data_IF_562661426769
#
_entry.id   IF_562661426769
#
_cell.length_a   1.000
_cell.length_b   1.000
_cell.length_c   1.000
_cell.angle_alpha   90.00
_cell.angle_beta   90.00
_cell.angle_gamma   90.00
#
_symmetry.space_group_name_H-M   'P 1'
#
loop_
_entity.id
_entity.type
_entity.pdbx_description
1 polymer ?
2 non-polymer ?
3 water ?
#
# COMPACT_ATOMS: atom_id res chain seq x y z
N UNK A 3 11.87 -26.48 17.36
CA UNK A 3 12.41 -26.63 18.75
C UNK A 3 11.62 -25.70 19.70
N UNK A 4 11.28 -24.49 19.23
CA UNK A 4 10.56 -23.46 20.02
C UNK A 4 9.10 -23.89 20.19
N UNK A 5 8.55 -24.64 19.24
CA UNK A 5 7.14 -25.11 19.34
C UNK A 5 7.07 -26.23 20.40
N UNK A 6 8.04 -27.15 20.40
CA UNK A 6 8.08 -28.23 21.42
C UNK A 6 8.00 -27.59 22.80
N UNK A 7 8.92 -26.66 23.10
CA UNK A 7 9.09 -25.96 24.40
C UNK A 7 7.81 -25.18 24.79
N UNK A 8 7.12 -24.57 23.83
CA UNK A 8 5.81 -23.87 24.01
C UNK A 8 4.74 -24.90 24.39
N UNK A 9 4.76 -26.07 23.76
CA UNK A 9 3.78 -27.17 23.98
C UNK A 9 4.06 -27.82 25.33
N UNK A 10 5.29 -27.70 25.84
CA UNK A 10 5.73 -28.19 27.18
C UNK A 10 5.81 -27.04 28.19
N UNK A 11 5.32 -25.83 27.82
CA UNK A 11 5.42 -24.57 28.61
C UNK A 11 4.86 -24.84 29.99
N UNK A 12 3.86 -25.74 30.06
CA UNK A 12 3.08 -26.12 31.27
C UNK A 12 2.00 -25.07 31.52
N UNK A 13 1.73 -24.22 30.53
CA UNK A 13 0.72 -23.13 30.63
C UNK A 13 -0.65 -23.68 30.24
N UNK A 14 -1.66 -23.46 31.09
CA UNK A 14 -3.08 -23.64 30.69
C UNK A 14 -3.23 -23.04 29.29
N UNK A 15 -3.41 -23.89 28.28
CA UNK A 15 -3.56 -23.51 26.86
C UNK A 15 -4.70 -24.32 26.19
N UNK A 16 -5.72 -23.63 25.67
CA UNK A 16 -6.78 -24.26 24.80
C UNK A 16 -6.29 -24.40 23.35
N UNK A 17 -7.08 -25.06 22.52
CA UNK A 17 -6.88 -25.19 21.05
C UNK A 17 -7.74 -24.11 20.41
N UNK A 18 -7.36 -23.59 19.24
CA UNK A 18 -8.12 -22.46 18.65
C UNK A 18 -9.54 -22.97 18.36
N UNK A 19 -9.64 -24.17 17.78
CA UNK A 19 -10.88 -24.84 17.38
C UNK A 19 -11.84 -25.07 18.54
N UNK A 20 -11.34 -25.57 19.68
CA UNK A 20 -12.06 -25.67 20.98
C UNK A 20 -12.91 -24.42 21.28
N UNK A 21 -12.46 -23.21 20.91
CA UNK A 21 -13.07 -21.93 21.42
C UNK A 21 -13.71 -21.10 20.31
N UNK A 22 -13.41 -21.33 19.03
CA UNK A 22 -13.88 -20.46 17.89
C UNK A 22 -14.82 -21.27 17.00
N UNK A 23 -15.59 -20.59 16.15
CA UNK A 23 -16.27 -21.15 14.95
C UNK A 23 -15.52 -20.59 13.75
N UNK A 24 -15.07 -21.45 12.85
CA UNK A 24 -14.22 -21.13 11.71
C UNK A 24 -14.99 -21.39 10.43
N UNK A 25 -14.95 -20.46 9.47
CA UNK A 25 -15.52 -20.60 8.12
C UNK A 25 -14.69 -19.74 7.17
N UNK A 26 -14.30 -20.29 6.02
CA UNK A 26 -13.71 -19.55 4.88
C UNK A 26 -14.81 -18.72 4.20
N UNK A 27 -14.39 -17.69 3.46
CA UNK A 27 -15.26 -16.62 2.97
C UNK A 27 -15.71 -16.91 1.55
N UNK A 28 -16.69 -16.13 1.09
CA UNK A 28 -17.27 -16.25 -0.27
C UNK A 28 -16.17 -15.97 -1.30
N UNK A 29 -15.91 -16.93 -2.18
CA UNK A 29 -15.12 -16.72 -3.39
C UNK A 29 -16.04 -16.06 -4.40
N UNK A 30 -15.71 -14.83 -4.81
CA UNK A 30 -16.45 -14.06 -5.84
C UNK A 30 -15.50 -13.76 -7.00
N UNK A 31 -16.05 -13.51 -8.20
CA UNK A 31 -15.27 -13.15 -9.40
C UNK A 31 -14.97 -11.65 -9.38
N UNK A 32 -13.77 -11.29 -9.83
CA UNK A 32 -13.31 -9.88 -9.94
C UNK A 32 -14.28 -9.08 -10.82
N UNK A 33 -15.04 -9.71 -11.73
CA UNK A 33 -15.79 -8.98 -12.79
C UNK A 33 -17.30 -8.96 -12.52
N UNK A 34 -17.70 -8.95 -11.24
CA UNK A 34 -19.12 -8.88 -10.79
C UNK A 34 -19.54 -7.41 -10.79
N UNK A 35 -20.84 -7.14 -10.78
CA UNK A 35 -21.43 -5.78 -10.59
C UNK A 35 -21.17 -5.30 -9.15
N UNK A 36 -20.68 -4.03 -8.96
CA UNK A 36 -20.65 -3.40 -7.63
C UNK A 36 -22.04 -3.26 -6.99
N UNK A 37 -22.11 -3.34 -5.65
CA UNK A 37 -23.36 -3.33 -4.87
C UNK A 37 -23.17 -2.86 -3.44
N UNK A 38 -23.86 -3.53 -2.49
CA UNK A 38 -24.06 -3.12 -1.07
C UNK A 38 -23.16 -3.88 -0.12
N UNK A 39 -23.03 -5.18 -0.32
CA UNK A 39 -22.12 -6.05 0.50
C UNK A 39 -20.67 -5.75 0.06
N UNK A 40 -19.82 -5.32 0.99
CA UNK A 40 -18.39 -5.08 0.72
C UNK A 40 -17.64 -6.36 0.89
N UNK A 41 -16.44 -6.44 0.34
CA UNK A 41 -15.65 -7.70 0.29
C UNK A 41 -14.23 -7.39 0.68
N UNK A 42 -13.75 -8.05 1.73
CA UNK A 42 -12.36 -7.89 2.23
C UNK A 42 -11.51 -8.88 1.46
N UNK A 43 -10.45 -8.41 0.79
CA UNK A 43 -9.49 -9.28 0.09
C UNK A 43 -8.14 -9.20 0.79
N UNK A 44 -7.20 -10.07 0.42
CA UNK A 44 -5.83 -10.10 0.98
C UNK A 44 -5.17 -8.72 0.90
N UNK A 45 -5.64 -7.84 0.02
CA UNK A 45 -5.03 -6.51 -0.28
C UNK A 45 -5.72 -5.44 0.58
N UNK A 46 -6.94 -5.72 1.05
CA UNK A 46 -7.69 -4.85 1.98
C UNK A 46 -7.24 -5.06 3.43
N UNK A 47 -6.32 -6.00 3.67
CA UNK A 47 -5.92 -6.44 5.04
C UNK A 47 -4.63 -5.71 5.41
N UNK A 48 -4.78 -4.47 5.88
CA UNK A 48 -3.68 -3.53 6.09
C UNK A 48 -2.88 -3.81 7.36
N UNK A 49 -1.74 -3.10 7.44
CA UNK A 49 -0.74 -3.18 8.52
C UNK A 49 -1.39 -2.77 9.84
N UNK A 50 -1.88 -1.53 9.89
CA UNK A 50 -2.64 -0.99 11.06
C UNK A 50 -4.15 -1.33 10.96
N UNK A 51 -4.51 -2.35 10.16
CA UNK A 51 -5.86 -2.92 10.11
C UNK A 51 -6.51 -2.95 8.72
N UNK A 52 -7.69 -3.57 8.67
CA UNK A 52 -8.56 -3.76 7.47
C UNK A 52 -8.99 -2.41 6.93
N UNK A 53 -8.62 -2.15 5.68
CA UNK A 53 -8.86 -0.87 4.97
C UNK A 53 -10.30 -0.90 4.45
N UNK A 54 -11.28 -0.70 5.33
CA UNK A 54 -12.71 -0.72 4.96
C UNK A 54 -13.05 0.43 4.01
N UNK A 55 -12.10 1.32 3.70
CA UNK A 55 -12.32 2.55 2.87
C UNK A 55 -12.05 2.28 1.38
N UNK A 56 -11.61 1.07 1.01
CA UNK A 56 -11.28 0.66 -0.39
C UNK A 56 -11.73 -0.78 -0.67
N UNK A 57 -12.76 -1.26 0.04
CA UNK A 57 -13.27 -2.64 -0.11
C UNK A 57 -13.97 -2.77 -1.47
N UNK A 58 -13.57 -3.74 -2.29
CA UNK A 58 -14.40 -4.13 -3.45
C UNK A 58 -15.80 -4.43 -2.92
N UNK A 59 -16.84 -3.93 -3.61
CA UNK A 59 -18.27 -4.18 -3.28
C UNK A 59 -18.84 -5.17 -4.29
N UNK A 60 -19.79 -6.03 -3.87
CA UNK A 60 -20.63 -6.92 -4.72
C UNK A 60 -22.07 -6.96 -4.17
N UNK A 61 -23.01 -7.76 -4.73
CA UNK A 61 -24.48 -7.56 -4.50
C UNK A 61 -25.21 -8.75 -3.86
N UNK A 62 -24.60 -9.93 -3.70
CA UNK A 62 -25.34 -11.18 -3.32
C UNK A 62 -25.80 -11.18 -1.85
N UNK A 63 -27.09 -11.46 -1.60
CA UNK A 63 -27.76 -11.25 -0.28
C UNK A 63 -28.53 -12.48 0.21
N UNK A 64 -29.54 -12.24 1.06
CA UNK A 64 -30.49 -13.22 1.64
C UNK A 64 -29.72 -14.16 2.59
N UNK A 65 -30.19 -15.39 2.80
CA UNK A 65 -29.63 -16.46 3.68
C UNK A 65 -28.21 -16.85 3.23
N UNK A 66 -27.79 -16.47 2.01
CA UNK A 66 -26.37 -16.64 1.60
C UNK A 66 -25.49 -15.72 2.44
N UNK A 67 -25.82 -14.43 2.40
CA UNK A 67 -25.16 -13.43 3.25
C UNK A 67 -25.04 -14.00 4.68
N UNK A 68 -26.18 -14.38 5.30
CA UNK A 68 -26.26 -14.74 6.76
C UNK A 68 -25.24 -15.81 7.15
N UNK A 69 -24.56 -16.52 6.25
CA UNK A 69 -23.57 -17.55 6.69
C UNK A 69 -22.14 -17.01 6.50
N UNK A 70 -21.94 -16.07 5.56
CA UNK A 70 -20.61 -15.51 5.21
C UNK A 70 -20.36 -14.20 5.97
N UNK A 71 -21.43 -13.65 6.58
CA UNK A 71 -21.50 -12.31 7.26
C UNK A 71 -20.44 -12.23 8.34
N UNK A 72 -19.49 -11.30 8.18
CA UNK A 72 -18.50 -10.88 9.20
C UNK A 72 -19.25 -10.08 10.27
N UNK A 73 -18.93 -10.45 11.51
CA UNK A 73 -19.49 -9.88 12.76
C UNK A 73 -18.35 -9.28 13.59
N UNK A 74 -18.69 -8.28 14.38
CA UNK A 74 -17.74 -7.53 15.21
C UNK A 74 -16.98 -8.51 16.11
N UNK A 75 -15.66 -8.62 15.93
CA UNK A 75 -14.77 -9.47 16.74
C UNK A 75 -14.04 -10.53 15.92
N UNK A 76 -14.61 -10.93 14.78
CA UNK A 76 -14.13 -12.04 13.92
C UNK A 76 -12.65 -11.83 13.64
N UNK A 77 -11.85 -12.89 13.61
CA UNK A 77 -10.38 -12.88 13.33
C UNK A 77 -10.17 -13.37 11.89
N UNK A 78 -9.92 -12.46 10.97
CA UNK A 78 -9.57 -12.78 9.56
C UNK A 78 -8.10 -13.15 9.51
N UNK A 79 -7.79 -14.38 9.13
CA UNK A 79 -6.40 -14.85 8.92
C UNK A 79 -6.22 -15.01 7.41
N UNK A 80 -5.01 -14.82 6.89
CA UNK A 80 -4.74 -15.00 5.44
C UNK A 80 -4.47 -16.48 5.18
N UNK A 81 -5.36 -17.18 4.48
CA UNK A 81 -5.19 -18.61 4.11
C UNK A 81 -4.34 -18.74 2.85
N UNK A 82 -4.26 -17.67 2.05
CA UNK A 82 -3.56 -17.68 0.74
C UNK A 82 -2.87 -16.32 0.56
N UNK A 83 -1.75 -16.28 -0.16
CA UNK A 83 -1.06 -15.02 -0.46
C UNK A 83 0.43 -15.18 -0.27
N UNK A 84 1.16 -14.05 -0.19
CA UNK A 84 2.62 -13.96 0.06
C UNK A 84 2.86 -13.86 1.58
N UNK A 85 2.14 -12.92 2.20
CA UNK A 85 2.32 -12.58 3.61
C UNK A 85 1.15 -13.14 4.39
N UNK A 86 1.43 -13.85 5.48
CA UNK A 86 0.35 -14.30 6.39
C UNK A 86 0.03 -13.07 7.25
N UNK A 87 -1.26 -12.88 7.47
CA UNK A 87 -1.86 -11.64 8.02
C UNK A 87 -3.07 -12.01 8.85
N UNK A 88 -3.10 -11.55 10.10
CA UNK A 88 -4.24 -11.71 11.04
C UNK A 88 -4.78 -10.30 11.31
N UNK A 89 -6.08 -10.12 11.20
CA UNK A 89 -6.77 -8.80 11.21
C UNK A 89 -8.06 -9.02 12.02
N UNK A 90 -8.61 -8.02 12.70
CA UNK A 90 -9.86 -8.15 13.51
C UNK A 90 -10.95 -7.24 12.94
N UNK A 91 -12.04 -7.81 12.43
CA UNK A 91 -13.12 -7.04 11.76
C UNK A 91 -13.82 -6.16 12.79
N UNK A 92 -14.19 -4.94 12.43
CA UNK A 92 -15.02 -4.06 13.30
C UNK A 92 -16.34 -3.81 12.56
N UNK A 93 -17.45 -3.93 13.27
CA UNK A 93 -18.77 -3.85 12.64
C UNK A 93 -18.74 -2.63 11.73
N UNK A 94 -18.94 -2.79 10.42
CA UNK A 94 -19.06 -1.63 9.51
C UNK A 94 -20.53 -1.26 9.36
N UNK A 95 -20.76 -0.05 8.82
CA UNK A 95 -22.09 0.57 8.57
C UNK A 95 -22.88 -0.35 7.63
N UNK A 96 -22.17 -0.99 6.70
CA UNK A 96 -22.70 -1.93 5.67
C UNK A 96 -22.54 -3.36 6.20
N UNK A 97 -23.09 -4.35 5.47
CA UNK A 97 -22.76 -5.81 5.61
C UNK A 97 -21.45 -6.05 4.87
N UNK A 98 -20.57 -6.85 5.41
CA UNK A 98 -19.22 -7.07 4.81
C UNK A 98 -18.95 -8.55 4.95
N UNK A 99 -18.26 -9.13 3.97
CA UNK A 99 -17.82 -10.56 4.06
C UNK A 99 -16.39 -10.60 3.53
N UNK A 100 -15.74 -11.75 3.76
CA UNK A 100 -14.33 -12.01 3.42
C UNK A 100 -14.26 -12.82 2.12
N UNK A 101 -13.12 -12.78 1.46
CA UNK A 101 -12.84 -13.64 0.29
C UNK A 101 -12.63 -15.07 0.81
N UNK A 102 -12.55 -16.06 -0.08
CA UNK A 102 -12.22 -17.46 0.24
C UNK A 102 -10.72 -17.59 0.57
N UNK A 103 -9.91 -16.58 0.27
CA UNK A 103 -8.45 -16.60 0.55
C UNK A 103 -8.23 -16.29 2.04
N UNK A 104 -9.32 -16.04 2.78
CA UNK A 104 -9.34 -15.65 4.22
C UNK A 104 -10.18 -16.70 4.97
N UNK A 105 -9.58 -17.34 5.96
CA UNK A 105 -10.23 -18.13 7.03
C UNK A 105 -10.78 -17.14 8.07
N UNK A 106 -12.05 -17.24 8.44
CA UNK A 106 -12.69 -16.36 9.46
C UNK A 106 -12.80 -17.15 10.78
N UNK A 107 -12.28 -16.62 11.88
CA UNK A 107 -12.39 -17.23 13.23
C UNK A 107 -13.34 -16.39 14.06
N UNK A 108 -14.49 -16.92 14.44
CA UNK A 108 -15.44 -16.21 15.32
C UNK A 108 -15.16 -16.66 16.75
N UNK A 109 -14.54 -15.83 17.64
CA UNK A 109 -14.30 -16.27 19.00
C UNK A 109 -15.65 -16.36 19.72
N UNK A 110 -15.82 -17.44 20.47
CA UNK A 110 -17.10 -17.85 21.10
C UNK A 110 -16.91 -17.93 22.60
N UNK A 111 -15.81 -18.46 23.11
CA UNK A 111 -15.61 -18.69 24.55
C UNK A 111 -14.14 -18.49 24.92
N UNK A 112 -13.89 -18.08 26.15
CA UNK A 112 -12.52 -17.83 26.68
C UNK A 112 -11.77 -16.71 25.93
N UNK A 113 -11.46 -16.89 24.64
CA UNK A 113 -10.50 -15.98 23.97
C UNK A 113 -11.24 -14.83 23.28
N UNK A 114 -10.55 -13.69 23.27
CA UNK A 114 -10.94 -12.44 22.60
C UNK A 114 -10.31 -12.49 21.20
N UNK A 115 -11.05 -12.04 20.18
CA UNK A 115 -10.48 -11.82 18.83
C UNK A 115 -9.09 -11.17 18.86
N UNK A 116 -8.97 -9.97 19.47
CA UNK A 116 -7.69 -9.24 19.53
C UNK A 116 -6.56 -10.01 20.26
N UNK A 117 -6.89 -10.84 21.24
CA UNK A 117 -5.88 -11.60 22.01
C UNK A 117 -5.33 -12.75 21.16
N UNK A 118 -6.21 -13.40 20.35
CA UNK A 118 -5.80 -14.39 19.30
C UNK A 118 -4.88 -13.72 18.27
N UNK A 119 -5.30 -12.55 17.76
CA UNK A 119 -4.42 -11.64 16.96
C UNK A 119 -3.08 -11.37 17.68
N UNK A 120 -3.09 -10.97 18.94
CA UNK A 120 -1.80 -10.73 19.62
C UNK A 120 -1.01 -12.03 19.60
N UNK A 121 -1.61 -13.17 19.96
CA UNK A 121 -0.84 -14.44 20.08
C UNK A 121 -0.29 -14.85 18.71
N UNK A 122 -1.16 -14.90 17.72
CA UNK A 122 -0.77 -15.33 16.35
C UNK A 122 0.35 -14.45 15.79
N UNK A 123 0.43 -13.15 16.11
CA UNK A 123 1.47 -12.24 15.53
C UNK A 123 2.81 -12.45 16.26
N UNK A 124 2.82 -13.14 17.41
CA UNK A 124 4.05 -13.42 18.20
C UNK A 124 4.96 -14.32 17.39
N UNK A 125 6.28 -14.30 17.63
CA UNK A 125 7.22 -15.25 17.01
C UNK A 125 6.82 -16.73 16.96
N UNK A 126 6.20 -17.21 18.03
CA UNK A 126 5.70 -18.60 18.17
C UNK A 126 4.42 -18.68 17.34
N UNK A 127 3.51 -17.69 17.51
CA UNK A 127 2.22 -17.68 16.79
C UNK A 127 2.45 -17.86 15.30
N UNK A 128 3.43 -17.13 14.79
CA UNK A 128 3.88 -17.13 13.38
C UNK A 128 4.41 -18.52 13.08
N UNK A 129 5.22 -19.10 13.98
CA UNK A 129 5.85 -20.44 13.81
C UNK A 129 4.74 -21.51 13.64
N UNK A 130 3.74 -21.44 14.52
CA UNK A 130 2.55 -22.32 14.50
C UNK A 130 1.78 -22.03 13.21
N UNK A 131 1.69 -20.77 12.76
CA UNK A 131 0.98 -20.45 11.50
C UNK A 131 1.73 -21.04 10.32
N UNK A 132 3.07 -21.01 10.38
CA UNK A 132 3.95 -21.54 9.30
C UNK A 132 3.92 -23.06 9.29
N UNK A 133 3.70 -23.72 10.42
CA UNK A 133 3.45 -25.18 10.45
C UNK A 133 2.27 -25.46 9.56
N UNK A 134 1.18 -24.73 9.75
CA UNK A 134 -0.08 -24.91 8.98
C UNK A 134 0.12 -24.59 7.49
N UNK A 135 1.15 -23.82 7.08
CA UNK A 135 1.34 -23.35 5.68
C UNK A 135 1.99 -24.47 4.86
N UNK A 136 1.31 -24.99 3.84
CA UNK A 136 1.85 -26.04 2.94
C UNK A 136 1.96 -25.50 1.51
N UNK A 137 2.26 -24.20 1.34
CA UNK A 137 2.55 -23.58 0.02
C UNK A 137 4.06 -23.61 -0.26
N UNK A 138 4.46 -23.59 -1.54
CA UNK A 138 5.89 -23.41 -1.93
C UNK A 138 6.09 -21.98 -2.45
N UNK A 139 6.70 -21.09 -1.63
CA UNK A 139 6.91 -19.63 -1.89
C UNK A 139 5.54 -18.94 -2.06
N UNK A 140 4.52 -19.44 -1.38
CA UNK A 140 3.14 -18.87 -1.36
C UNK A 140 2.44 -19.49 -0.14
N UNK A 141 1.32 -18.93 0.29
CA UNK A 141 0.65 -19.43 1.52
C UNK A 141 -0.49 -20.37 1.14
N UNK A 142 -0.61 -21.50 1.85
CA UNK A 142 -1.80 -22.39 1.81
C UNK A 142 -2.05 -22.98 3.21
N UNK A 143 -3.06 -22.50 3.91
CA UNK A 143 -3.14 -22.66 5.38
C UNK A 143 -4.18 -23.70 5.78
N UNK A 144 -3.74 -24.87 6.25
CA UNK A 144 -4.62 -25.99 6.70
C UNK A 144 -5.64 -25.55 7.78
N UNK A 145 -6.84 -25.18 7.35
CA UNK A 145 -7.99 -24.79 8.21
C UNK A 145 -8.05 -25.71 9.43
N UNK A 146 -7.60 -26.96 9.30
CA UNK A 146 -7.71 -28.00 10.35
C UNK A 146 -6.56 -27.87 11.35
N UNK A 147 -5.34 -27.76 10.83
CA UNK A 147 -4.10 -27.50 11.62
C UNK A 147 -4.22 -26.12 12.27
N UNK A 148 -4.75 -25.14 11.55
CA UNK A 148 -4.93 -23.79 12.12
C UNK A 148 -5.73 -24.02 13.38
N UNK A 149 -6.91 -24.63 13.24
CA UNK A 149 -7.81 -24.82 14.39
C UNK A 149 -7.10 -25.63 15.48
N UNK A 150 -6.04 -26.37 15.13
CA UNK A 150 -5.24 -27.19 16.09
C UNK A 150 -4.10 -26.38 16.69
N UNK A 151 -3.99 -25.08 16.45
CA UNK A 151 -2.94 -24.25 17.11
C UNK A 151 -3.35 -23.96 18.55
N UNK A 152 -2.56 -24.40 19.55
CA UNK A 152 -2.84 -24.05 20.94
C UNK A 152 -2.64 -22.54 21.26
N UNK A 153 -3.50 -21.99 22.11
CA UNK A 153 -3.46 -20.57 22.54
C UNK A 153 -3.42 -20.53 24.04
N UNK A 154 -2.49 -19.77 24.65
CA UNK A 154 -2.49 -19.65 26.11
C UNK A 154 -3.78 -18.98 26.58
N UNK A 155 -4.31 -19.47 27.71
CA UNK A 155 -5.52 -18.91 28.40
C UNK A 155 -5.10 -18.11 29.63
N UNK A 156 -5.70 -16.92 29.72
CA UNK A 156 -5.49 -15.87 30.75
C UNK A 156 -6.86 -15.25 30.94
N UNK A 157 -7.09 -14.53 32.02
CA UNK A 157 -8.44 -14.01 32.26
C UNK A 157 -8.90 -13.00 31.19
N UNK A 158 -10.22 -12.89 31.02
CA UNK A 158 -10.85 -11.89 30.12
C UNK A 158 -10.58 -10.45 30.59
N UNK A 159 -10.09 -10.27 31.80
CA UNK A 159 -9.89 -8.90 32.32
C UNK A 159 -8.49 -8.49 31.91
N UNK A 160 -7.54 -9.43 31.89
CA UNK A 160 -6.13 -9.14 31.50
C UNK A 160 -6.09 -9.13 29.98
N UNK A 161 -7.10 -9.75 29.36
CA UNK A 161 -7.27 -9.65 27.91
C UNK A 161 -7.81 -8.25 27.62
N UNK A 162 -8.98 -7.90 28.14
CA UNK A 162 -9.67 -6.64 27.75
C UNK A 162 -8.79 -5.44 28.11
N UNK A 163 -7.89 -5.65 29.05
CA UNK A 163 -6.93 -4.62 29.50
C UNK A 163 -5.88 -4.46 28.40
N UNK A 164 -5.27 -5.55 27.93
CA UNK A 164 -4.18 -5.43 26.93
C UNK A 164 -4.71 -4.97 25.57
N UNK A 165 -5.94 -5.36 25.23
CA UNK A 165 -6.63 -4.84 24.04
C UNK A 165 -6.75 -3.34 24.19
N UNK A 166 -7.28 -2.86 25.30
CA UNK A 166 -7.38 -1.40 25.49
C UNK A 166 -6.03 -0.71 25.39
N UNK A 167 -4.98 -1.23 26.03
CA UNK A 167 -3.63 -0.65 25.86
C UNK A 167 -3.30 -0.53 24.37
N UNK A 168 -3.44 -1.64 23.62
CA UNK A 168 -3.20 -1.75 22.18
C UNK A 168 -4.14 -0.77 21.50
N UNK A 169 -5.45 -0.84 21.71
CA UNK A 169 -6.35 0.01 20.88
C UNK A 169 -6.05 1.48 21.16
N UNK A 170 -5.61 1.83 22.37
CA UNK A 170 -5.30 3.23 22.80
C UNK A 170 -4.12 3.76 21.94
N UNK A 171 -3.00 3.02 21.96
CA UNK A 171 -1.82 3.24 21.10
C UNK A 171 -2.08 3.35 19.57
N UNK A 172 -3.01 2.55 19.04
CA UNK A 172 -3.33 2.54 17.61
C UNK A 172 -4.11 3.78 17.23
N UNK A 173 -5.05 4.21 18.07
CA UNK A 173 -5.87 5.43 17.84
C UNK A 173 -4.97 6.65 17.96
N UNK A 174 -3.98 6.53 18.81
CA UNK A 174 -2.92 7.53 18.98
C UNK A 174 -2.15 7.61 17.66
N UNK A 175 -1.67 6.48 17.16
CA UNK A 175 -0.91 6.34 15.90
C UNK A 175 -1.69 7.01 14.78
N UNK A 176 -2.98 6.76 14.70
CA UNK A 176 -3.83 7.32 13.61
C UNK A 176 -4.00 8.82 13.82
N UNK A 177 -4.06 9.28 15.05
CA UNK A 177 -4.16 10.71 15.37
C UNK A 177 -2.89 11.41 14.85
N UNK A 178 -1.72 10.80 15.06
CA UNK A 178 -0.36 11.32 14.71
C UNK A 178 -0.19 11.31 13.18
N UNK A 179 -0.57 10.21 12.53
CA UNK A 179 -0.39 10.03 11.08
C UNK A 179 -1.28 11.04 10.39
N UNK A 180 -2.54 11.19 10.79
CA UNK A 180 -3.48 12.04 10.04
C UNK A 180 -3.11 13.48 10.23
N UNK A 181 -2.54 13.84 11.36
CA UNK A 181 -2.05 15.22 11.55
C UNK A 181 -0.91 15.50 10.55
N UNK A 182 0.09 14.62 10.55
CA UNK A 182 1.32 14.76 9.76
C UNK A 182 0.93 14.92 8.28
N UNK A 183 -0.08 14.17 7.85
CA UNK A 183 -0.61 14.24 6.48
C UNK A 183 -1.31 15.57 6.29
N UNK A 184 -2.23 15.97 7.15
CA UNK A 184 -2.90 17.28 6.93
C UNK A 184 -1.81 18.36 6.80
N UNK A 185 -0.71 18.24 7.55
CA UNK A 185 0.34 19.28 7.61
C UNK A 185 1.10 19.23 6.28
N UNK A 186 1.33 18.03 5.76
CA UNK A 186 2.06 17.78 4.49
C UNK A 186 1.20 18.25 3.31
N UNK A 187 -0.11 18.10 3.39
CA UNK A 187 -1.04 18.54 2.30
C UNK A 187 -1.11 20.06 2.29
N UNK A 188 -0.83 20.68 3.44
CA UNK A 188 -0.79 22.15 3.54
C UNK A 188 0.46 22.66 2.83
N UNK A 189 1.60 22.01 3.08
CA UNK A 189 2.87 22.30 2.36
C UNK A 189 2.68 22.09 0.84
N UNK A 190 2.01 21.01 0.48
CA UNK A 190 1.74 20.68 -0.94
C UNK A 190 0.93 21.86 -1.52
N UNK A 191 -0.05 22.39 -0.78
CA UNK A 191 -0.91 23.51 -1.26
C UNK A 191 -0.11 24.79 -1.27
N UNK A 192 0.95 24.88 -0.51
CA UNK A 192 1.83 26.05 -0.60
C UNK A 192 2.46 26.02 -1.99
N UNK A 193 2.99 24.87 -2.40
CA UNK A 193 3.62 24.70 -3.73
C UNK A 193 2.63 25.04 -4.86
N UNK A 194 1.46 24.37 -4.91
CA UNK A 194 0.39 24.58 -5.95
C UNK A 194 0.13 26.08 -6.19
N UNK A 195 0.00 26.81 -5.08
CA UNK A 195 -0.14 28.28 -5.08
C UNK A 195 1.12 28.90 -5.65
N UNK A 196 2.29 28.41 -5.22
CA UNK A 196 3.64 28.86 -5.64
C UNK A 196 3.79 28.92 -7.16
N UNK A 197 3.16 27.99 -7.89
CA UNK A 197 3.17 28.03 -9.36
C UNK A 197 1.92 28.75 -9.87
N UNK A 198 0.87 28.87 -9.05
CA UNK A 198 -0.42 29.50 -9.40
C UNK A 198 -0.42 30.18 -10.78
N UNK B 3 -12.79 23.34 -20.91
CA UNK B 3 -12.96 24.82 -20.79
C UNK B 3 -11.74 25.39 -20.03
N UNK B 4 -11.28 24.69 -19.00
CA UNK B 4 -10.14 25.11 -18.14
C UNK B 4 -8.83 24.98 -18.93
N UNK B 5 -8.75 24.04 -19.87
CA UNK B 5 -7.52 23.87 -20.69
C UNK B 5 -7.44 25.02 -21.70
N UNK B 6 -8.56 25.40 -22.31
CA UNK B 6 -8.60 26.51 -23.30
C UNK B 6 -7.98 27.73 -22.61
N UNK B 7 -8.53 28.11 -21.45
CA UNK B 7 -8.16 29.29 -20.62
C UNK B 7 -6.68 29.24 -20.21
N UNK B 8 -6.15 28.06 -19.88
CA UNK B 8 -4.71 27.82 -19.54
C UNK B 8 -3.85 28.07 -20.78
N UNK B 9 -4.33 27.62 -21.94
CA UNK B 9 -3.62 27.76 -23.25
C UNK B 9 -3.68 29.22 -23.72
N UNK B 10 -4.66 30.00 -23.23
CA UNK B 10 -4.82 31.45 -23.48
C UNK B 10 -4.34 32.28 -22.28
N UNK B 11 -3.69 31.64 -21.28
CA UNK B 11 -3.27 32.24 -19.98
C UNK B 11 -2.45 33.47 -20.28
N UNK B 12 -1.72 33.44 -21.40
CA UNK B 12 -0.76 34.47 -21.89
C UNK B 12 0.58 34.30 -21.14
N UNK B 13 0.76 33.16 -20.48
CA UNK B 13 1.97 32.84 -19.67
C UNK B 13 3.03 32.23 -20.58
N UNK B 14 4.24 32.79 -20.56
CA UNK B 14 5.44 32.14 -21.16
C UNK B 14 5.37 30.66 -20.73
N UNK B 15 5.04 29.77 -21.67
CA UNK B 15 4.91 28.30 -21.46
C UNK B 15 5.59 27.51 -22.58
N UNK B 16 6.56 26.66 -22.24
CA UNK B 16 7.18 25.68 -23.19
C UNK B 16 6.31 24.43 -23.32
N UNK B 17 6.68 23.54 -24.23
CA UNK B 17 6.07 22.20 -24.44
C UNK B 17 6.96 21.21 -23.68
N UNK B 18 6.42 20.11 -23.16
CA UNK B 18 7.24 19.19 -22.33
C UNK B 18 8.36 18.66 -23.23
N UNK B 19 8.01 18.26 -24.46
CA UNK B 19 8.90 17.68 -25.48
C UNK B 19 10.06 18.60 -25.86
N UNK B 20 9.78 19.89 -26.10
CA UNK B 20 10.78 20.98 -26.30
C UNK B 20 11.95 20.89 -25.29
N UNK B 21 11.71 20.46 -24.04
CA UNK B 21 12.72 20.62 -22.94
C UNK B 21 13.23 19.27 -22.40
N UNK B 22 12.53 18.14 -22.63
CA UNK B 22 12.87 16.81 -22.01
C UNK B 22 13.31 15.84 -23.10
N UNK B 23 13.96 14.73 -22.71
CA UNK B 23 14.15 13.52 -23.53
C UNK B 23 13.29 12.43 -22.90
N UNK B 24 12.44 11.80 -23.68
CA UNK B 24 11.39 10.87 -23.22
C UNK B 24 11.71 9.49 -23.75
N UNK B 25 11.63 8.47 -22.91
CA UNK B 25 11.77 7.04 -23.32
C UNK B 25 10.95 6.20 -22.35
N UNK B 26 10.17 5.25 -22.87
CA UNK B 26 9.48 4.20 -22.09
C UNK B 26 10.53 3.17 -21.61
N UNK B 27 10.18 2.42 -20.57
CA UNK B 27 11.11 1.58 -19.82
C UNK B 27 11.06 0.17 -20.33
N UNK B 28 12.02 -0.65 -19.88
CA UNK B 28 12.17 -2.07 -20.25
C UNK B 28 10.93 -2.83 -19.77
N UNK B 29 10.24 -3.46 -20.70
CA UNK B 29 9.20 -4.47 -20.39
C UNK B 29 9.96 -5.74 -20.06
N UNK B 30 9.81 -6.25 -18.82
CA UNK B 30 10.41 -7.53 -18.36
C UNK B 30 9.30 -8.47 -17.91
N UNK B 31 9.56 -9.78 -17.92
CA UNK B 31 8.60 -10.81 -17.46
C UNK B 31 8.70 -10.95 -15.94
N UNK B 32 7.55 -11.14 -15.29
CA UNK B 32 7.42 -11.34 -13.84
C UNK B 32 8.29 -12.54 -13.39
N UNK B 33 8.61 -13.49 -14.27
CA UNK B 33 9.22 -14.80 -13.86
C UNK B 33 10.69 -14.88 -14.24
N UNK B 34 11.40 -13.75 -14.23
CA UNK B 34 12.87 -13.66 -14.51
C UNK B 34 13.61 -13.98 -13.20
N UNK B 35 14.90 -14.32 -13.28
CA UNK B 35 15.81 -14.46 -12.11
C UNK B 35 16.06 -13.08 -11.47
N UNK B 36 15.95 -12.96 -10.12
CA UNK B 36 16.41 -11.76 -9.39
C UNK B 36 17.91 -11.49 -9.57
N UNK B 37 18.31 -10.20 -9.54
CA UNK B 37 19.70 -9.75 -9.79
C UNK B 37 20.01 -8.39 -9.17
N UNK B 38 20.77 -7.55 -9.91
CA UNK B 38 21.42 -6.29 -9.45
C UNK B 38 20.64 -5.06 -9.89
N UNK B 39 20.17 -5.03 -11.13
CA UNK B 39 19.33 -3.91 -11.64
C UNK B 39 17.93 -4.03 -11.02
N UNK B 40 17.48 -3.01 -10.29
CA UNK B 40 16.14 -2.96 -9.69
C UNK B 40 15.16 -2.43 -10.70
N UNK B 41 13.87 -2.65 -10.50
CA UNK B 41 12.84 -2.35 -11.52
C UNK B 41 11.65 -1.69 -10.84
N UNK B 42 11.35 -0.47 -11.27
CA UNK B 42 10.21 0.32 -10.71
C UNK B 42 8.96 -0.08 -11.50
N UNK B 43 7.90 -0.51 -10.82
CA UNK B 43 6.61 -0.80 -11.47
C UNK B 43 5.57 0.18 -10.97
N UNK B 44 4.38 0.16 -11.56
CA UNK B 44 3.24 1.03 -11.18
C UNK B 44 2.94 0.92 -9.68
N UNK B 45 3.36 -0.17 -9.03
CA UNK B 45 3.04 -0.49 -7.61
C UNK B 45 4.18 0.01 -6.71
N UNK B 46 5.37 0.20 -7.27
CA UNK B 46 6.54 0.78 -6.57
C UNK B 46 6.47 2.31 -6.56
N UNK B 47 5.44 2.89 -7.20
CA UNK B 47 5.32 4.36 -7.37
C UNK B 47 4.39 4.88 -6.29
N UNK B 48 4.97 5.13 -5.11
CA UNK B 48 4.24 5.50 -3.88
C UNK B 48 3.75 6.94 -3.86
N UNK B 49 2.86 7.20 -2.89
CA UNK B 49 2.18 8.49 -2.63
C UNK B 49 3.24 9.54 -2.30
N UNK B 50 4.00 9.30 -1.24
CA UNK B 50 5.16 10.15 -0.83
C UNK B 50 6.46 9.76 -1.58
N UNK B 51 6.34 9.03 -2.70
CA UNK B 51 7.47 8.74 -3.61
C UNK B 51 7.70 7.27 -3.89
N UNK B 52 8.65 7.03 -4.80
CA UNK B 52 9.09 5.70 -5.32
C UNK B 52 9.68 4.88 -4.18
N UNK B 53 9.06 3.72 -3.94
CA UNK B 53 9.40 2.79 -2.85
C UNK B 53 10.58 1.95 -3.32
N UNK B 54 11.78 2.52 -3.33
CA UNK B 54 13.02 1.82 -3.77
C UNK B 54 13.33 0.65 -2.83
N UNK B 55 12.59 0.46 -1.73
CA UNK B 55 12.87 -0.56 -0.67
C UNK B 55 12.15 -1.88 -0.98
N UNK B 56 11.34 -1.96 -2.04
CA UNK B 56 10.54 -3.15 -2.43
C UNK B 56 10.53 -3.32 -3.96
N UNK B 57 11.57 -2.83 -4.64
CA UNK B 57 11.69 -2.90 -6.11
C UNK B 57 11.93 -4.36 -6.51
N UNK B 58 11.12 -4.91 -7.40
CA UNK B 58 11.50 -6.16 -8.08
C UNK B 58 12.88 -5.93 -8.69
N UNK B 59 13.78 -6.91 -8.56
CA UNK B 59 15.15 -6.89 -9.14
C UNK B 59 15.19 -7.86 -10.33
N UNK B 60 15.98 -7.57 -11.37
CA UNK B 60 16.34 -8.45 -12.50
C UNK B 60 17.82 -8.25 -12.86
N UNK B 61 18.39 -8.92 -13.88
CA UNK B 61 19.88 -8.99 -14.03
C UNK B 61 20.28 -8.80 -15.49
N UNK B 62 19.94 -7.69 -16.14
CA UNK B 62 20.32 -7.48 -17.56
C UNK B 62 21.09 -6.17 -17.75
N UNK B 63 22.32 -6.26 -18.29
CA UNK B 63 23.32 -5.16 -18.21
C UNK B 63 23.86 -4.75 -19.59
N UNK B 64 25.08 -4.21 -19.63
CA UNK B 64 25.79 -3.78 -20.86
C UNK B 64 25.08 -2.52 -21.41
N UNK B 65 25.29 -2.22 -22.70
CA UNK B 65 24.71 -1.11 -23.52
C UNK B 65 23.18 -1.20 -23.52
N UNK B 66 22.58 -2.33 -23.13
CA UNK B 66 21.11 -2.42 -22.92
C UNK B 66 20.72 -1.52 -21.76
N UNK B 67 21.33 -1.80 -20.61
CA UNK B 67 21.15 -0.98 -19.40
C UNK B 67 21.27 0.50 -19.80
N UNK B 68 22.40 0.91 -20.41
CA UNK B 68 22.77 2.35 -20.63
C UNK B 68 21.63 3.12 -21.27
N UNK B 69 20.65 2.51 -21.94
CA UNK B 69 19.60 3.31 -22.62
C UNK B 69 18.35 3.38 -21.73
N UNK B 70 18.11 2.39 -20.86
CA UNK B 70 16.92 2.28 -19.98
C UNK B 70 17.20 2.89 -18.60
N UNK B 71 18.50 3.14 -18.32
CA UNK B 71 19.07 3.59 -17.02
C UNK B 71 18.38 4.88 -16.58
N UNK B 72 17.69 4.82 -15.44
CA UNK B 72 17.14 6.00 -14.69
C UNK B 72 18.32 6.72 -14.04
N UNK B 73 18.28 8.03 -14.20
CA UNK B 73 19.28 9.01 -13.69
C UNK B 73 18.58 10.00 -12.76
N UNK B 74 19.36 10.55 -11.84
CA UNK B 74 18.85 11.47 -10.80
C UNK B 74 18.14 12.64 -11.47
N UNK B 75 16.82 12.79 -11.26
CA UNK B 75 16.00 13.91 -11.77
C UNK B 75 14.85 13.44 -12.65
N UNK B 76 14.99 12.26 -13.26
CA UNK B 76 14.05 11.71 -14.27
C UNK B 76 12.65 11.77 -13.68
N UNK B 77 11.64 12.06 -14.50
CA UNK B 77 10.20 12.14 -14.12
C UNK B 77 9.50 10.90 -14.65
N UNK B 78 9.23 9.93 -13.77
CA UNK B 78 8.45 8.71 -14.10
C UNK B 78 6.98 9.06 -14.08
N UNK B 79 6.29 8.95 -15.20
CA UNK B 79 4.83 9.15 -15.29
C UNK B 79 4.22 7.78 -15.51
N UNK B 80 2.99 7.53 -15.06
CA UNK B 80 2.32 6.23 -15.26
C UNK B 80 1.64 6.25 -16.62
N UNK B 81 2.11 5.46 -17.59
CA UNK B 81 1.51 5.36 -18.95
C UNK B 81 0.35 4.37 -18.94
N UNK B 82 0.30 3.46 -17.96
CA UNK B 82 -0.69 2.36 -17.89
C UNK B 82 -1.08 2.13 -16.42
N UNK B 83 -2.31 1.70 -16.16
CA UNK B 83 -2.76 1.37 -14.80
C UNK B 83 -4.11 1.98 -14.52
N UNK B 84 -4.49 2.08 -13.22
CA UNK B 84 -5.77 2.66 -12.73
C UNK B 84 -5.54 4.16 -12.45
N UNK B 85 -4.47 4.45 -11.70
CA UNK B 85 -4.20 5.82 -11.20
C UNK B 85 -3.03 6.37 -12.01
N UNK B 86 -3.18 7.59 -12.51
CA UNK B 86 -2.03 8.26 -13.16
C UNK B 86 -1.21 8.84 -12.01
N UNK B 87 0.10 8.71 -12.16
CA UNK B 87 1.09 8.90 -11.08
C UNK B 87 2.37 9.49 -11.70
N UNK B 88 2.83 10.61 -11.16
CA UNK B 88 4.11 11.24 -11.53
C UNK B 88 5.01 11.18 -10.31
N UNK B 89 6.25 10.72 -10.48
CA UNK B 89 7.21 10.41 -9.39
C UNK B 89 8.57 10.91 -9.89
N UNK B 90 9.51 11.31 -9.04
CA UNK B 90 10.88 11.79 -9.43
C UNK B 90 11.96 10.85 -8.91
N UNK B 91 12.73 10.21 -9.78
CA UNK B 91 13.73 9.20 -9.39
C UNK B 91 14.86 9.88 -8.63
N UNK B 92 15.40 9.27 -7.58
CA UNK B 92 16.61 9.78 -6.90
C UNK B 92 17.71 8.73 -7.05
N UNK B 93 18.91 9.18 -7.42
CA UNK B 93 19.99 8.22 -7.77
C UNK B 93 20.02 7.18 -6.66
N UNK B 94 19.81 5.90 -6.97
CA UNK B 94 19.96 4.83 -5.95
C UNK B 94 21.38 4.28 -6.00
N UNK B 95 21.75 3.55 -4.94
CA UNK B 95 23.07 2.89 -4.72
C UNK B 95 23.32 1.92 -5.88
N UNK B 96 22.26 1.29 -6.38
CA UNK B 96 22.27 0.31 -7.50
C UNK B 96 21.91 1.06 -8.80
N UNK B 97 21.98 0.38 -9.95
CA UNK B 97 21.36 0.80 -11.25
C UNK B 97 19.89 0.41 -11.18
N UNK B 98 19.00 1.26 -11.68
CA UNK B 98 17.54 1.03 -11.57
C UNK B 98 16.96 1.43 -12.90
N UNK B 99 15.93 0.74 -13.35
CA UNK B 99 15.19 1.13 -14.58
C UNK B 99 13.71 0.97 -14.30
N UNK B 100 12.90 1.51 -15.21
CA UNK B 100 11.42 1.56 -15.11
C UNK B 100 10.84 0.45 -15.97
N UNK B 101 9.60 0.07 -15.68
CA UNK B 101 8.82 -0.85 -16.54
C UNK B 101 8.41 -0.07 -17.80
N UNK B 102 7.88 -0.75 -18.80
CA UNK B 102 7.32 -0.16 -20.04
C UNK B 102 5.96 0.51 -19.74
N UNK B 103 5.38 0.26 -18.56
CA UNK B 103 4.08 0.89 -18.16
C UNK B 103 4.34 2.32 -17.71
N UNK B 104 5.61 2.73 -17.68
CA UNK B 104 6.12 4.06 -17.21
C UNK B 104 6.84 4.73 -18.39
N UNK B 105 6.39 5.92 -18.77
CA UNK B 105 7.12 6.90 -19.62
C UNK B 105 8.13 7.64 -18.73
N UNK B 106 9.40 7.68 -19.13
CA UNK B 106 10.46 8.39 -18.38
C UNK B 106 10.73 9.74 -19.06
N UNK B 107 10.67 10.86 -18.34
CA UNK B 107 11.00 12.21 -18.87
C UNK B 107 12.31 12.66 -18.24
N UNK B 108 13.35 12.83 -19.03
CA UNK B 108 14.64 13.34 -18.52
C UNK B 108 14.65 14.85 -18.77
N UNK B 109 14.52 15.73 -17.74
CA UNK B 109 14.54 17.17 -18.00
C UNK B 109 15.97 17.54 -18.39
N UNK B 110 16.08 18.37 -19.43
CA UNK B 110 17.36 18.72 -20.12
C UNK B 110 17.58 20.23 -20.03
N UNK B 111 16.55 21.06 -20.22
CA UNK B 111 16.70 22.53 -20.27
C UNK B 111 15.48 23.20 -19.66
N UNK B 112 15.68 24.38 -19.09
CA UNK B 112 14.60 25.18 -18.43
C UNK B 112 13.98 24.47 -17.22
N UNK B 113 13.27 23.34 -17.40
CA UNK B 113 12.40 22.79 -16.33
C UNK B 113 13.16 21.78 -15.46
N UNK B 114 12.81 21.79 -14.18
CA UNK B 114 13.30 20.87 -13.13
C UNK B 114 12.31 19.69 -13.11
N UNK B 115 12.82 18.47 -12.94
CA UNK B 115 11.98 17.27 -12.70
C UNK B 115 10.85 17.52 -11.71
N UNK B 116 11.16 17.96 -10.48
CA UNK B 116 10.16 18.24 -9.42
C UNK B 116 9.14 19.32 -9.81
N UNK B 117 9.52 20.30 -10.63
CA UNK B 117 8.59 21.40 -11.03
C UNK B 117 7.58 20.86 -12.06
N UNK B 118 8.04 19.98 -12.97
CA UNK B 118 7.16 19.21 -13.91
C UNK B 118 6.18 18.35 -13.10
N UNK B 119 6.69 17.59 -12.12
CA UNK B 119 5.87 16.89 -11.10
C UNK B 119 4.89 17.86 -10.44
N UNK B 120 5.33 19.01 -9.95
CA UNK B 120 4.37 19.93 -9.31
C UNK B 120 3.32 20.30 -10.34
N UNK B 121 3.70 20.66 -11.57
CA UNK B 121 2.71 21.14 -12.58
C UNK B 121 1.73 20.01 -12.92
N UNK B 122 2.26 18.86 -13.28
CA UNK B 122 1.43 17.71 -13.69
C UNK B 122 0.44 17.32 -12.58
N UNK B 123 0.77 17.47 -11.29
CA UNK B 123 -0.13 17.01 -10.18
C UNK B 123 -1.24 18.07 -9.96
N UNK B 124 -1.12 19.26 -10.53
CA UNK B 124 -2.11 20.35 -10.40
C UNK B 124 -3.39 19.91 -11.09
N UNK B 125 -4.57 20.44 -10.69
CA UNK B 125 -5.83 20.22 -11.39
C UNK B 125 -5.81 20.30 -12.93
N UNK B 126 -5.06 21.26 -13.47
CA UNK B 126 -4.90 21.48 -14.93
C UNK B 126 -3.93 20.39 -15.42
N UNK B 127 -2.80 20.19 -14.73
CA UNK B 127 -1.79 19.19 -15.10
C UNK B 127 -2.45 17.84 -15.33
N UNK B 128 -3.33 17.47 -14.40
CA UNK B 128 -4.13 16.23 -14.40
C UNK B 128 -5.04 16.28 -15.63
N UNK B 129 -5.68 17.42 -15.89
CA UNK B 129 -6.63 17.60 -17.02
C UNK B 129 -5.90 17.33 -18.35
N UNK B 130 -4.72 17.93 -18.48
CA UNK B 130 -3.82 17.73 -19.64
C UNK B 130 -3.38 16.27 -19.69
N UNK B 131 -3.13 15.64 -18.54
CA UNK B 131 -2.71 14.21 -18.51
C UNK B 131 -3.88 13.34 -18.97
N UNK B 132 -5.10 13.72 -18.59
CA UNK B 132 -6.33 12.96 -18.94
C UNK B 132 -6.66 13.15 -20.42
N UNK B 133 -6.33 14.30 -21.03
CA UNK B 133 -6.44 14.47 -22.48
C UNK B 133 -5.62 13.38 -23.13
N UNK B 134 -4.38 13.19 -22.70
CA UNK B 134 -3.45 12.19 -23.26
C UNK B 134 -3.96 10.75 -23.02
N UNK B 135 -4.84 10.50 -22.04
CA UNK B 135 -5.28 9.11 -21.65
C UNK B 135 -6.38 8.63 -22.62
N UNK B 136 -6.14 7.56 -23.37
CA UNK B 136 -7.14 6.97 -24.30
C UNK B 136 -7.51 5.55 -23.86
N UNK B 137 -7.54 5.28 -22.54
CA UNK B 137 -8.03 4.00 -21.97
C UNK B 137 -9.51 4.05 -21.66
N UNK B 138 -10.18 2.90 -21.58
CA UNK B 138 -11.59 2.81 -21.08
C UNK B 138 -11.56 2.22 -19.67
N UNK B 139 -11.73 3.06 -18.62
CA UNK B 139 -11.66 2.70 -17.16
C UNK B 139 -10.27 2.10 -16.86
N UNK B 140 -9.25 2.60 -17.56
CA UNK B 140 -7.82 2.19 -17.41
C UNK B 140 -6.98 3.27 -18.08
N UNK B 141 -5.68 3.32 -17.82
CA UNK B 141 -4.83 4.40 -18.38
C UNK B 141 -4.10 3.89 -19.61
N UNK B 142 -4.06 4.71 -20.67
CA UNK B 142 -3.17 4.51 -21.85
C UNK B 142 -2.70 5.86 -22.39
N UNK B 143 -1.45 6.23 -22.12
CA UNK B 143 -1.03 7.65 -22.20
C UNK B 143 -0.20 7.92 -23.45
N UNK B 144 -0.76 8.65 -24.42
CA UNK B 144 -0.08 9.05 -25.68
C UNK B 144 1.26 9.78 -25.46
N UNK B 145 2.35 9.02 -25.44
CA UNK B 145 3.75 9.52 -25.31
C UNK B 145 3.91 10.81 -26.12
N UNK B 146 3.17 10.97 -27.22
CA UNK B 146 3.30 12.11 -28.15
C UNK B 146 2.53 13.33 -27.65
N UNK B 147 1.26 13.11 -27.27
CA UNK B 147 0.39 14.13 -26.64
C UNK B 147 1.01 14.54 -25.29
N UNK B 148 1.54 13.57 -24.54
CA UNK B 148 2.19 13.89 -23.26
C UNK B 148 3.23 14.93 -23.60
N UNK B 149 4.14 14.59 -24.51
CA UNK B 149 5.24 15.52 -24.84
C UNK B 149 4.67 16.86 -25.35
N UNK B 150 3.41 16.88 -25.81
CA UNK B 150 2.73 18.11 -26.30
C UNK B 150 2.01 18.84 -25.17
N UNK B 151 2.16 18.43 -23.91
CA UNK B 151 1.54 19.19 -22.77
C UNK B 151 2.40 20.44 -22.49
N UNK B 152 1.81 21.65 -22.62
CA UNK B 152 2.54 22.86 -22.24
C UNK B 152 2.78 23.00 -20.72
N UNK B 153 3.94 23.54 -20.36
CA UNK B 153 4.36 23.75 -18.95
C UNK B 153 4.72 25.20 -18.77
N UNK B 154 4.19 25.91 -17.75
CA UNK B 154 4.61 27.28 -17.53
C UNK B 154 6.10 27.34 -17.19
N UNK B 155 6.78 28.36 -17.71
CA UNK B 155 8.21 28.66 -17.44
C UNK B 155 8.34 29.83 -16.45
N UNK B 156 9.21 29.63 -15.47
CA UNK B 156 9.54 30.52 -14.34
C UNK B 156 11.02 30.26 -14.09
N UNK B 157 11.71 31.15 -13.39
CA UNK B 157 13.15 30.96 -13.22
C UNK B 157 13.56 29.69 -12.45
N UNK B 158 14.75 29.19 -12.71
CA UNK B 158 15.36 28.03 -12.01
C UNK B 158 15.57 28.35 -10.51
N UNK B 159 15.46 29.60 -10.10
CA UNK B 159 15.74 29.95 -8.69
C UNK B 159 14.42 29.84 -7.96
N UNK B 160 13.30 30.18 -8.60
CA UNK B 160 11.94 30.11 -8.01
C UNK B 160 11.51 28.65 -8.11
N UNK B 161 12.15 27.91 -9.01
CA UNK B 161 11.93 26.46 -9.07
C UNK B 161 12.70 25.85 -7.91
N UNK B 162 14.01 26.01 -7.84
CA UNK B 162 14.85 25.29 -6.85
C UNK B 162 14.41 25.66 -5.43
N UNK B 163 13.75 26.80 -5.31
CA UNK B 163 13.24 27.33 -4.02
C UNK B 163 12.01 26.49 -3.68
N UNK B 164 11.07 26.34 -4.58
CA UNK B 164 9.80 25.64 -4.27
C UNK B 164 10.04 24.12 -4.08
N UNK B 165 11.00 23.57 -4.80
CA UNK B 165 11.45 22.18 -4.59
C UNK B 165 11.96 22.09 -3.16
N UNK B 166 12.86 22.96 -2.76
CA UNK B 166 13.36 22.89 -1.36
C UNK B 166 12.24 23.04 -0.36
N UNK B 167 11.31 23.97 -0.53
CA UNK B 167 10.14 24.05 0.39
C UNK B 167 9.46 22.67 0.47
N UNK B 168 9.13 22.09 -0.70
CA UNK B 168 8.50 20.75 -0.87
C UNK B 168 9.42 19.73 -0.22
N UNK B 169 10.67 19.64 -0.63
CA UNK B 169 11.50 18.51 -0.11
C UNK B 169 11.65 18.66 1.40
N UNK B 170 11.64 19.87 1.96
CA UNK B 170 11.80 20.15 3.42
C UNK B 170 10.61 19.53 4.18
N UNK B 171 9.39 19.91 3.79
CA UNK B 171 8.11 19.34 4.25
C UNK B 171 7.98 17.80 4.15
N UNK B 172 8.52 17.19 3.12
CA UNK B 172 8.45 15.73 2.90
C UNK B 172 9.38 15.00 3.86
N UNK B 173 10.57 15.52 4.10
CA UNK B 173 11.56 14.93 5.03
C UNK B 173 11.06 15.09 6.45
N UNK B 174 10.31 16.17 6.65
CA UNK B 174 9.61 16.45 7.91
C UNK B 174 8.57 15.37 8.12
N UNK B 175 7.72 15.17 7.12
CA UNK B 175 6.63 14.15 7.09
C UNK B 175 7.21 12.80 7.42
N UNK B 176 8.33 12.43 6.83
CA UNK B 176 8.97 11.11 7.07
C UNK B 176 9.54 11.06 8.49
N UNK B 177 10.03 12.16 9.02
CA UNK B 177 10.55 12.24 10.40
C UNK B 177 9.39 11.95 11.37
N UNK B 178 8.21 12.53 11.09
CA UNK B 178 6.98 12.43 11.92
C UNK B 178 6.40 11.01 11.86
N UNK B 179 6.31 10.44 10.64
CA UNK B 179 5.72 9.13 10.40
C UNK B 179 6.61 8.10 11.06
N UNK B 180 7.92 8.17 10.90
CA UNK B 180 8.80 7.10 11.42
C UNK B 180 8.85 7.15 12.92
N UNK B 181 8.71 8.32 13.50
CA UNK B 181 8.62 8.43 14.98
C UNK B 181 7.35 7.70 15.45
N UNK B 182 6.22 8.05 14.86
CA UNK B 182 4.88 7.57 15.26
C UNK B 182 4.89 6.05 15.23
N UNK B 183 5.54 5.50 14.21
CA UNK B 183 5.69 4.04 14.03
C UNK B 183 6.62 3.50 15.11
N UNK B 184 7.80 4.06 15.32
CA UNK B 184 8.67 3.49 16.37
C UNK B 184 7.88 3.48 17.69
N UNK B 185 7.03 4.47 17.92
CA UNK B 185 6.31 4.62 19.21
C UNK B 185 5.23 3.54 19.27
N UNK B 186 4.60 3.27 18.14
CA UNK B 186 3.53 2.25 17.99
C UNK B 186 4.12 0.85 18.11
N UNK B 187 5.33 0.64 17.63
CA UNK B 187 6.01 -0.68 17.72
C UNK B 187 6.42 -0.92 19.17
N UNK B 188 6.61 0.16 19.92
CA UNK B 188 6.96 0.06 21.35
C UNK B 188 5.71 -0.39 22.12
N UNK B 189 4.58 0.21 21.81
CA UNK B 189 3.26 -0.22 22.38
C UNK B 189 2.99 -1.70 22.01
N UNK B 190 3.23 -2.04 20.76
CA UNK B 190 3.05 -3.43 20.27
C UNK B 190 3.94 -4.35 21.13
N UNK B 191 5.17 -3.95 21.44
CA UNK B 191 6.11 -4.79 22.23
C UNK B 191 5.69 -4.80 23.68
N UNK B 192 4.92 -3.81 24.10
CA UNK B 192 4.38 -3.87 25.47
C UNK B 192 3.40 -5.03 25.50
N UNK B 193 2.51 -5.12 24.51
CA UNK B 193 1.51 -6.21 24.42
C UNK B 193 2.21 -7.59 24.40
N UNK B 194 3.12 -7.85 23.45
CA UNK B 194 3.88 -9.13 23.30
C UNK B 194 4.41 -9.62 24.66
N UNK B 195 5.02 -8.70 25.40
CA UNK B 195 5.51 -8.93 26.78
C UNK B 195 4.32 -9.27 27.67
N UNK B 196 3.22 -8.49 27.54
CA UNK B 196 1.96 -8.64 28.28
C UNK B 196 1.43 -10.07 28.29
N UNK B 197 1.59 -10.81 27.18
CA UNK B 197 1.19 -12.22 27.13
C UNK B 197 2.40 -13.11 27.43
N UNK B 198 3.62 -12.58 27.33
CA UNK B 198 4.88 -13.33 27.54
C UNK B 198 4.70 -14.73 28.10
X LIG C 1 -9.20 -23.98 -0.49
X LIG C 1 -10.46 -23.28 -0.63
X LIG C 1 -8.72 -24.40 -1.78
X LIG C 1 -8.24 -23.10 0.10
X LIG C 1 -9.38 -25.14 0.35
#
# INVERSE_FOLDING_TARGET
MENSIEAYLADSREKVTLGTVVDCFKGKAVSSKVVPGDVGLINLSDMGTLGIQYHQLRTFQMDRRQLLRYLLEDGDVLIASKGTLKKVCVFHKQNRDVVASSNITVLRPQKLLRGYYIKFFLDSPIGQALLDAADHGKDVINLSTKELLDIPIPVIPLVKQDYLINHYLRGLTDYHRKLNRAEQEWEYIQNEIQKGLGLEHHHHHH
MENSIEAYLADSREKVTLGTVVDCFKGKAVSSKVVPGDVGLINLSDMGTLGIQYHQLRTFQMDRRQLLRYLLEDGDVLIASKGTLKKVCVFHKQNRDVVASSNITVLRPQKLLRGYYIKFFLDSPIGQALLDAADHGKDVINLSTKELLDIPIPVIPLVKQDYLINHYLRGLTDYHRKLNRAEQEWEYIQNEIQKGLGLEHHHHHH
SO4 S O1 O2 O3 O4
#
